data_IF_550457311507
#
_entry.id   IF_550457311507
#
_cell.length_a   1.000
_cell.length_b   1.000
_cell.length_c   1.000
_cell.angle_alpha   90.00
_cell.angle_beta   90.00
_cell.angle_gamma   90.00
#
_symmetry.space_group_name_H-M   'P 1'
#
loop_
_entity.id
_entity.type
_entity.pdbx_description
1 polymer ?
#
# COMPACT_ATOMS: atom_id res chain seq x y z
N UNK A 1 -7.96 -6.71 35.14
CA UNK A 1 -7.36 -7.43 33.77
C UNK A 1 -6.30 -6.10 33.08
N UNK A 2 -5.15 -6.03 33.29
CA UNK A 2 -4.42 -4.87 33.31
C UNK A 2 -3.73 -5.61 31.26
N UNK A 3 -4.03 -4.76 30.62
CA UNK A 3 -3.71 -5.31 29.14
C UNK A 3 -2.32 -4.94 28.88
N UNK A 4 -1.22 -5.72 28.50
CA UNK A 4 0.16 -5.94 28.28
C UNK A 4 0.53 -4.71 27.57
N UNK A 5 1.85 -4.09 27.21
CA UNK A 5 2.31 -2.89 26.73
C UNK A 5 2.08 -3.01 25.14
N UNK A 6 1.55 -2.18 24.47
CA UNK A 6 1.13 -2.68 22.97
C UNK A 6 2.53 -2.19 22.04
N UNK A 7 3.51 -2.65 22.40
CA UNK A 7 4.89 -2.35 22.04
C UNK A 7 5.56 -3.43 21.40
N UNK A 8 4.91 -4.19 20.87
CA UNK A 8 5.19 -5.30 19.87
C UNK A 8 5.05 -4.81 18.59
N UNK A 9 4.85 -3.82 18.19
CA UNK A 9 4.69 -4.02 16.43
C UNK A 9 2.89 -4.08 15.75
N UNK A 10 2.39 -3.94 16.80
CA UNK A 10 0.74 -4.12 16.76
C UNK A 10 0.46 -3.16 15.23
N UNK A 11 -0.22 -4.05 14.33
CA UNK A 11 -0.38 -3.19 13.31
C UNK A 11 0.46 -3.44 11.82
N UNK A 12 0.02 -3.47 10.89
CA UNK A 12 0.56 -3.58 9.48
C UNK A 12 2.06 -2.94 9.45
N UNK A 13 3.16 -2.84 9.47
CA UNK A 13 4.23 -1.81 9.32
C UNK A 13 4.59 -0.95 8.15
N UNK A 14 4.46 0.25 8.12
CA UNK A 14 4.39 0.96 7.10
C UNK A 14 5.38 0.52 5.81
N UNK A 15 4.66 0.36 4.68
CA UNK A 15 5.40 0.22 3.40
C UNK A 15 6.80 1.20 3.57
N UNK A 16 6.55 2.49 3.67
CA UNK A 16 7.38 3.72 3.70
C UNK A 16 8.41 3.77 4.72
N UNK A 17 9.59 3.79 4.49
CA UNK A 17 11.00 3.42 5.31
C UNK A 17 10.55 5.31 6.47
N UNK A 18 10.57 6.36 6.08
CA UNK A 18 10.47 7.57 6.71
C UNK A 18 8.96 7.11 7.82
N UNK A 19 8.01 6.10 7.66
CA UNK A 19 7.45 6.27 8.65
C UNK A 19 6.11 6.94 8.58
N UNK A 20 6.35 7.53 6.77
CA UNK A 20 4.40 8.49 6.77
C UNK A 20 3.41 7.16 6.82
N UNK A 21 2.35 7.94 7.39
CA UNK A 21 1.42 6.52 7.41
C UNK A 21 0.67 6.51 6.36
N UNK A 22 1.20 5.26 5.38
CA UNK A 22 0.18 4.83 4.20
C UNK A 22 -1.45 5.19 4.45
N UNK A 23 -2.09 5.55 3.97
CA UNK A 23 -3.37 5.78 4.30
C UNK A 23 -3.81 5.13 3.07
N UNK A 24 -5.07 3.75 3.24
CA UNK A 24 -5.50 2.69 2.26
C UNK A 24 -5.92 3.81 1.15
N UNK A 25 -6.12 3.46 -0.01
CA UNK A 25 -7.17 4.06 -0.78
C UNK A 25 -7.99 3.02 -2.21
N UNK A 26 -9.14 2.79 -1.99
CA UNK A 26 -9.82 1.69 -3.35
C UNK A 26 -9.67 2.68 -4.39
N UNK A 27 -8.95 1.40 -5.37
CA UNK A 27 -9.13 1.73 -6.52
C UNK A 27 -10.32 0.73 -7.31
N UNK A 28 -10.75 1.73 -7.70
CA UNK A 28 -12.24 0.15 -8.69
C UNK A 28 -11.12 0.27 -10.22
N UNK A 29 -11.72 -1.12 -10.40
CA UNK A 29 -11.00 -2.35 -11.21
C UNK A 29 -12.00 -3.05 -12.25
N UNK A 30 -12.12 -2.84 -13.02
CA UNK A 30 -12.76 -4.62 -13.70
C UNK A 30 -12.00 -5.94 -13.31
N UNK A 31 -12.92 -7.19 -13.21
CA UNK A 31 -11.93 -8.37 -12.84
C UNK A 31 -10.79 -8.76 -13.87
N UNK A 32 -11.24 -8.23 -14.75
CA UNK A 32 -9.46 -8.23 -16.02
C UNK A 32 -8.72 -7.55 -15.84
N UNK A 33 -9.03 -6.37 -15.26
CA UNK A 33 -7.99 -5.03 -14.70
C UNK A 33 -7.07 -5.89 -13.56
N UNK A 34 -8.22 -6.29 -12.92
CA UNK A 34 -7.89 -6.82 -11.28
C UNK A 34 -6.70 -8.17 -11.46
N UNK A 35 -6.63 -8.76 -12.31
CA UNK A 35 -5.87 -10.14 -12.74
C UNK A 35 -4.79 -9.36 -13.44
N UNK A 36 -4.93 -8.59 -14.36
CA UNK A 36 -3.77 -8.10 -15.05
C UNK A 36 -2.40 -7.83 -13.94
N UNK A 37 -3.21 -6.46 -13.12
CA UNK A 37 -2.29 -5.86 -11.74
C UNK A 37 -1.97 -6.61 -10.98
N UNK A 38 -2.67 -7.97 -10.45
CA UNK A 38 -2.10 -8.96 -9.60
C UNK A 38 -0.87 -9.64 -10.42
N UNK A 39 -1.14 -9.86 -11.66
CA UNK A 39 -0.05 -10.49 -12.61
C UNK A 39 1.27 -9.76 -12.68
N UNK A 40 0.82 -8.33 -12.81
CA UNK A 40 2.12 -6.97 -12.97
C UNK A 40 2.97 -7.03 -11.55
N UNK A 41 2.28 -7.44 -10.29
CA UNK A 41 3.06 -7.01 -9.05
C UNK A 41 2.13 -6.75 -8.30
N UNK A 42 0.94 -6.10 -8.56
CA UNK A 42 -0.36 -5.81 -7.99
C UNK A 42 0.02 -4.48 -7.17
N UNK A 43 -0.04 -3.86 -6.17
CA UNK A 43 -0.08 -2.52 -5.49
C UNK A 43 1.57 -2.14 -5.84
N UNK A 44 2.72 -2.87 -5.96
CA UNK A 44 4.44 -3.03 -5.93
C UNK A 44 4.10 -2.05 -7.48
N UNK A 45 3.27 -2.65 -8.66
CA UNK A 45 3.21 -2.20 -9.65
C UNK A 45 2.85 -0.70 -10.06
N UNK A 46 1.95 -0.22 -9.30
CA UNK A 46 0.54 0.41 -9.13
C UNK A 46 1.66 1.85 -8.89
N UNK A 47 2.23 1.58 -8.09
CA UNK A 47 2.99 2.48 -7.29
C UNK A 47 4.45 2.94 -8.05
N UNK A 48 4.65 1.80 -8.73
CA UNK A 48 6.19 1.76 -8.91
C UNK A 48 5.43 2.91 -10.77
N UNK A 49 4.75 2.97 -11.30
CA UNK A 49 4.25 3.54 -12.30
C UNK A 49 3.14 5.01 -11.77
N UNK A 50 2.95 5.13 -10.52
CA UNK A 50 2.28 6.42 -9.92
C UNK A 50 4.07 7.49 -10.37
N UNK A 51 5.36 6.44 -9.50
CA UNK A 51 6.83 7.19 -8.99
C UNK A 51 7.53 7.46 -10.67
N UNK A 52 7.27 6.73 -11.67
CA UNK A 52 7.59 6.97 -12.82
C UNK A 52 6.96 8.52 -13.63
N UNK A 53 5.54 8.55 -13.17
CA UNK A 53 4.37 9.38 -14.35
C UNK A 53 5.18 11.01 -13.30
N UNK A 54 5.24 11.63 -14.78
CA UNK A 54 5.55 13.12 -14.53
C UNK A 54 4.29 13.77 -14.28
N UNK A 55 4.26 13.95 -13.00
CA UNK A 55 2.95 14.64 -12.62
C UNK A 55 3.07 15.50 -10.88
N UNK A 56 2.28 16.49 -10.93
CA UNK A 56 2.46 17.17 -9.61
C UNK A 56 1.83 16.21 -8.72
N UNK A 57 2.66 15.98 -7.61
CA UNK A 57 2.02 15.31 -6.39
C UNK A 57 0.57 16.06 -5.81
#
# INVERSE_FOLDING_TARGET
MTRPPNDRGQGRKPLDPTGEPMKSRPIRMTDAEWIKCKALGGAAWVRDKINKARGKP
#
